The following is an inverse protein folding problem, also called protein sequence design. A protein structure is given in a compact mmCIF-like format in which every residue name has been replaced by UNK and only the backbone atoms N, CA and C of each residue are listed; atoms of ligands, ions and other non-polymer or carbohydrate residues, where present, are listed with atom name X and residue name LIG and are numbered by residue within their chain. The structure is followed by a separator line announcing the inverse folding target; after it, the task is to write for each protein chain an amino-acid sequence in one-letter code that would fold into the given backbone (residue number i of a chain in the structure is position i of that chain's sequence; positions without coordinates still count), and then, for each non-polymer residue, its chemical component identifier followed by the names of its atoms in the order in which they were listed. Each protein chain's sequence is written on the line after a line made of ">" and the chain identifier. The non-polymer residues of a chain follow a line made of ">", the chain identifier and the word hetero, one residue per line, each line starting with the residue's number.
data_IF_713556606006
#
_entry.id   IF_713556606006
#
_cell.length_a   1.000
_cell.length_b   1.000
_cell.length_c   1.000
_cell.angle_alpha   90.00
_cell.angle_beta   90.00
_cell.angle_gamma   90.00
#
_symmetry.space_group_name_H-M   'P 1'
#
loop_
_entity.id
_entity.type
_entity.pdbx_description
1 polymer ?
#
# COMPACT_ATOMS: atom_id res chain seq x y z
N UNK A 1 -73.93 11.17 32.51
CA UNK A 1 -73.26 12.69 32.61
C UNK A 1 -71.94 12.11 31.75
N UNK A 2 -71.81 12.53 30.35
CA UNK A 2 -70.72 12.63 29.59
C UNK A 2 -69.53 12.82 29.97
N UNK A 3 -68.45 11.67 29.47
CA UNK A 3 -67.00 11.62 29.28
C UNK A 3 -66.51 11.84 27.88
N UNK A 4 -65.34 11.92 27.38
CA UNK A 4 -64.81 12.27 26.56
C UNK A 4 -64.17 11.00 26.38
N UNK A 5 -63.97 10.32 24.88
CA UNK A 5 -62.75 9.66 24.74
C UNK A 5 -61.50 10.56 23.83
N UNK A 6 -60.60 10.15 23.85
CA UNK A 6 -59.14 11.06 23.27
C UNK A 6 -58.49 10.23 22.90
N UNK A 7 -58.28 9.32 21.39
CA UNK A 7 -57.40 8.92 20.87
C UNK A 7 -56.31 9.10 20.54
N UNK A 8 -54.87 8.93 21.56
CA UNK A 8 -54.12 8.89 20.91
C UNK A 8 -53.64 8.30 20.04
N UNK A 9 -53.19 8.76 18.64
CA UNK A 9 -52.77 7.79 17.56
C UNK A 9 -51.44 7.93 17.69
N UNK A 10 -50.78 6.77 18.09
CA UNK A 10 -49.13 6.74 17.93
C UNK A 10 -48.97 6.26 16.82
N UNK A 11 -47.98 7.39 15.87
CA UNK A 11 -47.68 6.62 14.40
C UNK A 11 -46.37 6.46 15.03
N UNK A 12 -46.10 4.91 14.52
CA UNK A 12 -44.71 4.32 14.67
C UNK A 12 -44.32 4.20 13.62
N UNK A 13 -43.32 5.67 13.48
CA UNK A 13 -43.00 5.50 12.32
C UNK A 13 -41.75 4.24 11.78
N UNK A 14 -41.78 3.32 11.42
CA UNK A 14 -41.03 2.01 10.87
C UNK A 14 -40.18 2.97 10.16
N UNK A 15 -39.14 3.20 10.13
CA UNK A 15 -37.80 3.26 9.90
C UNK A 15 -37.72 2.51 8.89
N UNK A 16 -37.29 1.90 7.81
CA UNK A 16 -36.60 0.57 6.90
C UNK A 16 -35.65 1.13 6.96
N UNK A 17 -34.93 -0.13 8.42
CA UNK A 17 -33.30 0.30 8.31
C UNK A 17 -33.19 -0.89 6.63
N UNK A 18 -32.73 -0.14 5.98
CA UNK A 18 -32.29 -1.15 4.61
C UNK A 18 -31.00 -1.85 5.12
N UNK A 19 -30.94 -3.26 5.07
CA UNK A 19 -30.23 -4.24 5.63
C UNK A 19 -28.59 -3.86 4.94
N UNK A 20 -27.83 -3.33 5.91
CA UNK A 20 -26.10 -3.87 5.64
C UNK A 20 -26.45 -5.77 5.79
N UNK A 21 -26.35 -5.79 4.02
CA UNK A 21 -26.09 -7.35 4.47
C UNK A 21 -24.66 -8.23 5.15
N UNK A 22 -25.36 -8.65 5.91
CA UNK A 22 -24.37 -9.25 6.93
C UNK A 22 -23.67 -10.06 6.37
N UNK A 23 -22.41 -9.72 6.51
CA UNK A 23 -20.95 -10.53 6.27
C UNK A 23 -20.92 -12.00 6.34
N UNK A 24 -21.37 -12.93 5.56
CA UNK A 24 -21.32 -14.48 5.97
C UNK A 24 -19.81 -14.50 7.03
N UNK A 25 -20.32 -15.24 8.32
CA UNK A 25 -19.25 -15.46 9.41
C UNK A 25 -17.67 -16.21 8.83
N UNK A 26 -18.22 -16.85 7.55
CA UNK A 26 -17.71 -17.75 6.30
C UNK A 26 -16.46 -16.75 4.92
N UNK A 27 -16.95 -15.44 5.19
CA UNK A 27 -16.19 -14.96 4.33
C UNK A 27 -14.86 -14.74 4.03
N UNK A 28 -13.95 -14.56 3.42
CA UNK A 28 -12.85 -13.79 3.54
C UNK A 28 -12.47 -12.58 3.17
N UNK A 29 -12.05 -11.63 3.40
CA UNK A 29 -11.42 -10.61 3.37
C UNK A 29 -10.02 -11.00 2.39
N UNK A 30 -9.90 -10.62 1.30
CA UNK A 30 -8.82 -10.66 0.62
C UNK A 30 -8.16 -9.22 0.37
N UNK A 31 -7.30 -9.24 0.32
CA UNK A 31 -6.11 -7.57 -0.02
C UNK A 31 -5.11 -8.09 -1.08
N UNK A 32 -5.11 -7.57 -2.01
CA UNK A 32 -3.71 -8.03 -2.91
C UNK A 32 -2.73 -6.74 -2.54
N UNK A 33 -1.50 -7.45 -2.68
CA UNK A 33 -0.63 -6.58 -1.92
C UNK A 33 0.37 -6.05 -3.37
N UNK A 34 0.07 -4.68 -3.89
CA UNK A 34 0.40 -4.56 -4.94
C UNK A 34 0.75 -3.14 -5.38
N UNK A 35 0.07 -2.26 -4.79
CA UNK A 35 0.11 -0.95 -4.96
C UNK A 35 1.22 -0.04 -3.60
N UNK A 36 1.11 0.99 -3.93
CA UNK A 36 2.38 1.66 -2.96
C UNK A 36 2.06 3.01 -2.49
N UNK A 37 1.27 3.79 -3.09
CA UNK A 37 0.56 5.52 -2.93
C UNK A 37 -0.38 4.80 -2.68
N UNK A 38 -1.39 4.64 -2.98
CA UNK A 38 -2.73 4.11 -2.79
C UNK A 38 -2.71 3.00 -2.07
N UNK A 39 -3.97 2.67 -0.92
CA UNK A 39 -4.78 1.36 -0.42
C UNK A 39 -4.66 0.37 -1.88
N UNK A 40 -4.05 -0.99 -1.44
CA UNK A 40 -4.14 -2.61 -2.00
C UNK A 40 -5.88 -2.42 -2.09
N UNK A 41 -5.70 -2.98 -3.44
CA UNK A 41 -6.95 -2.79 -3.30
C UNK A 41 -7.88 -4.61 -2.98
N UNK A 42 -8.87 -4.15 -2.01
CA UNK A 42 -9.79 -5.26 -1.10
C UNK A 42 -10.78 -5.64 -1.88
N UNK A 43 -11.33 -7.06 -1.42
CA UNK A 43 -12.64 -7.65 -1.61
C UNK A 43 -13.24 -8.68 -0.58
N UNK A 44 -14.26 -9.24 -1.15
CA UNK A 44 -14.80 -10.53 -0.26
C UNK A 44 -14.98 -11.41 -1.10
N UNK A 45 -14.43 -12.70 -0.69
CA UNK A 45 -14.41 -13.94 -1.39
C UNK A 45 -15.58 -14.11 -0.42
N UNK A 46 -17.12 -14.72 -1.01
CA UNK A 46 -18.06 -15.26 -0.07
C UNK A 46 -18.64 -16.68 -0.43
N UNK A 47 -19.20 -17.58 0.11
CA UNK A 47 -19.56 -18.66 0.06
C UNK A 47 -20.39 -18.95 -1.50
N UNK A 48 -20.86 -17.61 -1.99
CA UNK A 48 -21.62 -17.36 -2.79
C UNK A 48 -20.44 -17.37 -4.17
N UNK A 49 -19.78 -16.99 -4.18
CA UNK A 49 -18.58 -17.14 -5.50
C UNK A 49 -18.25 -18.24 -5.87
N UNK A 50 -18.03 -18.59 -7.05
CA UNK A 50 -17.73 -19.41 -7.96
C UNK A 50 -16.52 -20.33 -7.41
N UNK A 51 -15.37 -19.73 -7.12
CA UNK A 51 -14.71 -20.75 -6.77
C UNK A 51 -14.31 -20.62 -5.08
N UNK A 52 -15.21 -20.25 -4.59
CA UNK A 52 -15.20 -20.27 -3.03
C UNK A 52 -14.61 -21.34 -2.46
N UNK A 53 -15.43 -22.78 -2.64
CA UNK A 53 -14.94 -23.90 -2.06
C UNK A 53 -13.17 -23.74 -2.34
N UNK A 54 -13.14 -23.99 -3.55
CA UNK A 54 -11.69 -24.50 -4.03
C UNK A 54 -10.54 -23.39 -2.97
N UNK A 55 -11.23 -22.32 -2.86
CA UNK A 55 -9.97 -21.64 -2.36
C UNK A 55 -9.71 -21.68 -0.99
N UNK A 56 -11.67 -22.07 -0.39
CA UNK A 56 -11.25 -22.46 1.06
C UNK A 56 -10.15 -23.63 1.61
N UNK A 57 -10.42 -24.47 0.93
CA UNK A 57 -10.08 -26.07 0.24
C UNK A 57 -8.16 -25.86 0.22
N UNK A 58 -8.01 -25.12 -0.83
CA UNK A 58 -6.40 -24.65 -0.39
C UNK A 58 -5.33 -23.57 0.32
N UNK A 59 -6.93 -22.71 1.09
CA UNK A 59 -6.59 -22.26 2.01
C UNK A 59 -6.36 -23.01 3.42
N UNK A 60 -7.11 -23.88 3.52
CA UNK A 60 -6.44 -25.13 4.60
C UNK A 60 -5.65 -25.65 4.80
N UNK A 61 -5.26 -26.64 2.98
CA UNK A 61 -3.76 -26.87 2.94
C UNK A 61 -3.04 -26.34 3.13
N UNK A 62 -2.77 -25.09 2.89
CA UNK A 62 -1.47 -23.96 2.76
C UNK A 62 -1.76 -23.98 4.61
N UNK A 63 -2.78 -23.92 5.06
CA UNK A 63 -2.33 -23.88 6.80
C UNK A 63 -1.55 -24.98 7.30
N UNK A 64 -2.47 -26.26 7.24
CA UNK A 64 -1.68 -27.07 7.49
C UNK A 64 -0.53 -27.84 7.16
N UNK A 65 -0.12 -27.39 5.70
CA UNK A 65 1.54 -27.61 5.16
C UNK A 65 2.28 -26.75 5.53
N UNK A 66 2.10 -25.61 6.45
CA UNK A 66 2.90 -24.39 6.75
C UNK A 66 3.24 -23.31 5.83
N UNK A 67 2.36 -23.25 4.97
CA UNK A 67 3.01 -22.65 3.72
C UNK A 67 2.05 -21.15 3.86
N UNK A 68 1.81 -20.47 4.70
CA UNK A 68 1.41 -19.42 5.41
C UNK A 68 2.44 -18.59 6.04
N UNK A 69 2.46 -17.61 5.85
CA UNK A 69 3.41 -16.25 6.61
C UNK A 69 2.66 -15.45 7.32
N UNK A 70 3.58 -15.02 8.24
CA UNK A 70 2.76 -13.36 8.86
C UNK A 70 2.97 -12.21 7.70
N UNK A 71 2.83 -11.15 8.27
CA UNK A 71 3.31 -9.84 7.08
C UNK A 71 4.06 -9.51 7.18
N UNK A 72 4.88 -9.60 8.26
CA UNK A 72 5.98 -9.21 8.75
C UNK A 72 6.84 -9.66 7.05
N UNK A 73 6.59 -11.02 6.95
CA UNK A 73 7.33 -11.54 5.87
C UNK A 73 7.34 -11.26 4.48
N UNK A 74 6.52 -10.20 4.23
CA UNK A 74 5.87 -9.85 3.16
C UNK A 74 7.16 -9.16 2.36
N UNK A 75 7.59 -9.44 1.04
CA UNK A 75 8.59 -8.63 0.79
C UNK A 75 9.11 -7.37 0.13
N UNK A 76 9.68 -6.78 0.52
CA UNK A 76 9.94 -5.41 0.80
C UNK A 76 10.51 -4.85 -0.93
N UNK A 77 9.14 -5.12 -1.94
CA UNK A 77 9.72 -4.14 -3.79
C UNK A 77 8.10 -4.21 -4.30
N UNK A 78 8.43 -3.13 -4.94
CA UNK A 78 7.00 -2.99 -5.86
C UNK A 78 6.46 -4.01 -6.42
N UNK A 79 5.14 -3.83 -6.71
CA UNK A 79 4.53 -4.53 -7.51
C UNK A 79 4.09 -5.63 -6.43
N UNK A 80 3.85 -7.13 -7.08
CA UNK A 80 3.28 -8.43 -6.48
C UNK A 80 4.22 -8.69 -5.38
N UNK A 81 3.25 -8.80 -4.36
CA UNK A 81 3.88 -9.04 -3.25
C UNK A 81 3.80 -10.15 -2.30
N UNK A 82 2.04 -10.86 -2.63
CA UNK A 82 1.43 -11.61 -2.13
C UNK A 82 -0.03 -10.92 -1.98
N UNK A 83 -0.52 -11.99 -1.09
CA UNK A 83 -2.26 -11.86 -1.07
C UNK A 83 -2.39 -12.09 0.15
N UNK A 84 -3.29 -11.07 1.32
CA UNK A 84 -3.71 -11.54 2.37
C UNK A 84 -4.88 -11.45 2.59
N UNK A 85 -5.32 -12.67 3.43
CA UNK A 85 -6.53 -13.48 3.99
C UNK A 85 -6.51 -12.90 4.95
N UNK A 86 -7.57 -11.74 5.50
CA UNK A 86 -8.15 -11.62 7.31
C UNK A 86 -9.90 -12.39 7.15
N UNK A 87 -9.73 -13.37 7.59
CA UNK A 87 -11.16 -14.31 8.22
C UNK A 87 -11.63 -13.31 9.02
N UNK A 88 -12.78 -13.76 9.32
CA UNK A 88 -13.96 -12.86 9.83
C UNK A 88 -14.18 -13.17 11.40
N UNK A 89 -13.86 -12.06 12.18
CA UNK A 89 -13.40 -11.60 13.51
C UNK A 89 -12.01 -12.08 14.42
N UNK A 90 -11.11 -12.37 12.66
CA UNK A 90 -9.59 -12.39 13.04
C UNK A 90 -8.99 -10.68 12.73
N UNK A 91 -8.60 -9.96 13.72
CA UNK A 91 -7.39 -8.89 13.50
C UNK A 91 -6.53 -9.09 12.37
N UNK A 92 -5.63 -10.53 12.63
CA UNK A 92 -4.16 -10.92 11.73
C UNK A 92 -4.68 -10.72 10.69
N UNK A 93 -4.16 -10.70 9.50
CA UNK A 93 -3.75 -10.94 8.16
C UNK A 93 -2.80 -12.32 7.72
N UNK A 94 -3.38 -13.61 6.84
CA UNK A 94 -2.43 -14.28 6.73
C UNK A 94 -1.98 -13.92 5.52
N UNK A 95 -0.51 -14.15 4.87
CA UNK A 95 0.33 -13.73 3.86
C UNK A 95 0.43 -15.08 3.21
N UNK A 96 -0.39 -15.16 1.80
CA UNK A 96 0.25 -15.73 1.30
C UNK A 96 0.75 -15.90 -0.32
N UNK A 97 2.00 -16.22 -0.28
CA UNK A 97 2.58 -15.84 -2.04
C UNK A 97 3.65 -17.14 -1.76
N UNK A 98 4.53 -17.43 -2.33
CA UNK A 98 5.22 -18.66 -3.12
C UNK A 98 4.98 -19.75 -3.94
N UNK A 99 5.64 -20.63 -4.41
CA UNK A 99 5.19 -21.71 -4.99
C UNK A 99 4.21 -22.38 -4.74
N UNK A 100 4.53 -23.00 -3.27
CA UNK A 100 3.78 -23.90 -2.41
C UNK A 100 2.18 -23.43 -2.31
N UNK A 101 1.61 -22.14 -2.52
CA UNK A 101 0.51 -21.82 -2.78
C UNK A 101 -0.37 -21.41 -4.11
N UNK A 102 0.71 -21.73 -5.12
CA UNK A 102 0.36 -20.96 -6.42
C UNK A 102 -0.66 -21.10 -7.06
N UNK A 103 -1.48 -22.20 -6.88
CA UNK A 103 -2.79 -22.11 -7.15
C UNK A 103 -3.83 -21.69 -6.53
N UNK A 104 -3.59 -21.48 -5.57
CA UNK A 104 -4.14 -20.63 -4.44
C UNK A 104 -4.53 -19.05 -4.43
N UNK A 105 -2.98 -18.93 -5.48
CA UNK A 105 -2.98 -17.36 -5.69
C UNK A 105 -3.74 -17.07 -7.02
N UNK A 106 -3.91 -17.94 -7.46
CA UNK A 106 -4.42 -17.86 -9.07
C UNK A 106 -6.01 -17.92 -8.45
N UNK A 107 -6.00 -18.69 -8.17
CA UNK A 107 -7.56 -19.19 -7.21
C UNK A 107 -8.21 -17.46 -6.70
N UNK A 108 -7.22 -16.99 -5.81
CA UNK A 108 -7.54 -15.49 -5.56
C UNK A 108 -7.56 -14.46 -6.47
N UNK A 109 -6.58 -14.18 -7.04
CA UNK A 109 -6.72 -13.48 -8.61
C UNK A 109 -8.19 -13.42 -9.16
N UNK A 110 -8.35 -14.63 -9.91
CA UNK A 110 -9.45 -14.75 -10.46
C UNK A 110 -10.80 -14.46 -10.01
N UNK A 111 -11.08 -14.51 -8.28
CA UNK A 111 -12.06 -14.04 -7.67
C UNK A 111 -12.05 -12.50 -7.14
N UNK A 112 -11.32 -11.82 -7.98
CA UNK A 112 -11.63 -10.37 -8.15
C UNK A 112 -12.86 -10.07 -8.70
N UNK A 113 -13.96 -9.10 -7.69
CA UNK A 113 -14.92 -8.28 -8.86
C UNK A 113 -14.36 -7.34 -9.90
N UNK A 114 -15.05 -7.96 -11.23
CA UNK A 114 -15.21 -6.81 -12.32
C UNK A 114 -15.20 -5.73 -11.83
N UNK A 115 -14.22 -4.70 -12.18
CA UNK A 115 -14.08 -2.85 -11.72
C UNK A 115 -13.83 -2.39 -10.51
N UNK A 116 -13.08 -3.75 -9.64
CA UNK A 116 -12.62 -3.13 -8.12
C UNK A 116 -11.00 -2.68 -8.16
N UNK A 117 -11.15 -1.22 -9.43
CA UNK A 117 -10.24 -0.49 -9.30
C UNK A 117 -8.17 -1.51 -9.48
N UNK A 118 -8.25 -2.70 -10.47
CA UNK A 118 -7.49 -3.54 -10.64
C UNK A 118 -7.42 -3.75 -12.03
N UNK A 119 -6.94 -2.57 -12.82
CA UNK A 119 -6.67 -2.88 -14.24
C UNK A 119 -6.03 -4.30 -15.16
N UNK A 120 -7.16 -4.65 -16.70
CA UNK A 120 -6.59 -5.91 -16.79
C UNK A 120 -5.43 -6.50 -17.30
N UNK A 121 -4.64 -5.33 -17.36
CA UNK A 121 -3.56 -5.12 -18.51
C UNK A 121 -2.56 -5.55 -16.55
N UNK A 122 -3.07 -5.32 -15.30
CA UNK A 122 -1.95 -5.07 -13.91
C UNK A 122 -2.05 -6.70 -13.51
N UNK A 123 -3.48 -6.89 -13.58
CA UNK A 123 -4.17 -8.43 -13.61
C UNK A 123 -3.25 -9.44 -14.14
N UNK A 124 -3.10 -8.57 -15.44
CA UNK A 124 -2.54 -10.10 -16.36
C UNK A 124 -0.87 -10.42 -16.30
N UNK A 125 -0.30 -8.87 -15.63
CA UNK A 125 1.03 -9.08 -14.97
C UNK A 125 1.16 -9.78 -13.89
N UNK A 126 0.21 -9.46 -13.10
CA UNK A 126 0.20 -10.22 -11.36
C UNK A 126 0.00 -11.52 -11.95
N UNK A 127 -0.93 -12.19 -12.69
CA UNK A 127 -0.36 -13.46 -13.06
C UNK A 127 0.37 -14.01 -13.75
N UNK A 128 1.44 -13.50 -14.41
CA UNK A 128 2.98 -13.94 -15.17
C UNK A 128 3.38 -13.79 -13.37
N UNK A 129 3.62 -13.15 -12.44
CA UNK A 129 4.30 -13.80 -11.79
C UNK A 129 4.14 -14.18 -10.56
N UNK A 130 2.72 -14.20 -10.59
CA UNK A 130 2.25 -16.10 -9.61
C UNK A 130 2.89 -17.53 -10.35
N UNK A 131 2.54 -17.45 -11.31
CA UNK A 131 2.72 -18.67 -12.92
C UNK A 131 4.59 -18.58 -12.41
N UNK A 132 5.10 -17.61 -12.13
CA UNK A 132 6.53 -17.81 -11.97
C UNK A 132 7.00 -18.49 -10.74
N UNK A 133 5.96 -18.13 -9.74
CA UNK A 133 6.74 -18.95 -8.52
C UNK A 133 7.98 -18.74 -7.60
N UNK A 134 8.44 -16.74 -8.34
CA UNK A 134 9.24 -16.26 -7.43
C UNK A 134 9.23 -15.81 -6.69
N UNK A 135 8.55 -15.32 -5.97
CA UNK A 135 7.83 -13.94 -4.93
C UNK A 135 7.74 -14.79 -3.67
N UNK A 136 9.36 -14.98 -2.54
CA UNK A 136 9.41 -15.49 -1.75
C UNK A 136 9.31 -14.93 -0.55
N UNK A 137 8.53 -15.57 0.68
CA UNK A 137 8.49 -14.83 2.21
C UNK A 137 10.00 -14.67 2.54
N UNK A 138 10.21 -13.02 3.29
CA UNK A 138 11.48 -12.53 3.98
C UNK A 138 11.74 -13.96 5.06
N UNK A 139 12.98 -14.09 5.00
CA UNK A 139 13.15 -15.18 6.41
C UNK A 139 13.22 -14.32 7.97
N UNK A 140 12.57 -14.75 8.27
CA UNK A 140 12.68 -13.76 9.77
C UNK A 140 13.32 -13.47 10.44
N UNK A 141 14.87 -14.10 10.18
CA UNK A 141 16.37 -14.08 10.65
C UNK A 141 16.95 -12.74 9.86
N UNK A 142 16.51 -12.33 8.78
CA UNK A 142 16.77 -11.04 8.15
C UNK A 142 15.93 -9.52 8.54
N UNK A 143 15.17 -9.91 9.41
CA UNK A 143 14.49 -9.22 10.27
C UNK A 143 14.79 -7.66 11.20
N UNK A 144 16.02 -8.19 11.46
CA UNK A 144 16.87 -7.31 12.47
C UNK A 144 17.28 -6.41 11.83
N UNK A 145 17.19 -5.02 12.90
CA UNK A 145 17.44 -3.45 12.29
C UNK A 145 18.45 -3.37 13.07
N UNK A 146 19.44 -2.52 12.95
CA UNK A 146 21.12 -1.72 13.56
C UNK A 146 20.64 -0.39 13.67
N UNK A 147 21.13 0.15 14.38
CA UNK A 147 20.74 1.56 14.97
C UNK A 147 22.25 2.47 14.58
N UNK A 148 21.85 3.98 14.80
CA UNK A 148 22.30 5.34 14.71
C UNK A 148 22.06 6.27 13.85
N UNK A 149 22.48 7.69 13.98
CA UNK A 149 21.83 8.92 13.88
C UNK A 149 22.33 9.99 12.75
N UNK A 150 21.75 10.87 12.11
CA UNK A 150 21.67 12.58 12.01
C UNK A 150 21.94 12.78 10.67
N UNK A 151 22.14 13.34 9.86
CA UNK A 151 21.05 14.31 8.77
C UNK A 151 21.26 14.29 7.83
N UNK A 152 20.14 14.63 6.77
CA UNK A 152 19.33 13.83 5.74
C UNK A 152 18.46 12.60 6.43
N UNK A 153 17.66 11.98 5.93
CA UNK A 153 16.98 10.53 6.55
C UNK A 153 18.17 9.98 6.42
N UNK A 154 18.46 9.03 7.79
CA UNK A 154 19.08 8.27 7.77
C UNK A 154 18.38 7.25 7.52
N UNK A 155 18.98 5.98 6.48
CA UNK A 155 18.12 4.84 6.09
C UNK A 155 18.17 3.60 7.14
N UNK A 156 19.12 3.46 7.64
CA UNK A 156 19.43 2.57 8.53
C UNK A 156 18.88 2.73 9.78
N UNK A 157 18.57 3.80 10.50
CA UNK A 157 18.08 4.93 11.27
C UNK A 157 16.28 4.81 11.37
N UNK A 158 15.92 5.06 10.12
CA UNK A 158 14.98 4.91 9.70
C UNK A 158 14.18 3.80 9.63
N UNK A 159 15.05 2.54 9.27
CA UNK A 159 14.66 0.95 9.39
C UNK A 159 13.78 0.77 11.05
N UNK A 160 14.46 1.19 11.63
CA UNK A 160 13.98 1.36 13.23
C UNK A 160 12.48 1.85 13.34
N UNK A 161 12.80 3.02 12.52
CA UNK A 161 10.74 3.79 12.94
C UNK A 161 9.68 3.23 12.17
N UNK A 162 10.31 2.65 10.92
CA UNK A 162 9.59 2.46 9.62
C UNK A 162 8.98 1.08 9.19
N UNK A 163 9.87 -0.02 10.23
CA UNK A 163 9.45 -1.28 9.68
C UNK A 163 8.99 -2.01 11.20
N UNK A 164 8.76 -1.50 12.09
CA UNK A 164 8.04 -1.42 13.38
C UNK A 164 6.31 -2.29 12.82
N UNK A 165 6.32 -3.31 13.83
CA UNK A 165 4.65 -3.71 13.37
C UNK A 165 3.29 -2.74 13.57
N UNK A 166 4.23 -1.73 13.89
CA UNK A 166 3.31 0.00 14.49
C UNK A 166 3.22 0.36 13.45
N UNK A 167 4.30 0.93 12.94
CA UNK A 167 4.49 1.97 11.55
C UNK A 167 4.30 1.18 10.36
N UNK A 168 5.23 -0.08 10.32
CA UNK A 168 4.51 -0.60 8.65
C UNK A 168 3.53 -0.82 8.34
N UNK A 169 2.41 -1.44 8.44
CA UNK A 169 1.84 -1.60 7.96
C UNK A 169 0.54 -0.31 7.79
N UNK A 170 0.62 0.78 8.83
CA UNK A 170 0.09 2.07 8.55
C UNK A 170 0.75 3.25 7.99
N UNK A 171 1.53 3.26 7.35
CA UNK A 171 2.28 4.34 6.56
C UNK A 171 2.59 3.36 5.04
N UNK A 172 2.80 4.96 4.37
CA UNK A 172 2.61 4.31 2.43
C UNK A 172 4.21 5.12 2.32
N UNK A 173 4.18 5.13 0.78
CA UNK A 173 5.62 6.07 0.03
C UNK A 173 5.52 7.36 0.59
N UNK A 174 4.41 7.79 0.71
CA UNK A 174 4.10 9.13 0.61
C UNK A 174 4.51 9.70 2.11
N UNK A 175 4.41 9.11 3.17
CA UNK A 175 4.81 9.19 4.51
C UNK A 175 6.10 9.28 4.51
N UNK A 176 7.02 8.02 3.95
CA UNK A 176 8.14 7.65 3.99
C UNK A 176 9.03 8.68 3.59
N UNK A 177 8.88 9.38 2.31
CA UNK A 177 9.24 10.27 1.46
C UNK A 177 9.06 11.77 2.12
N UNK A 178 8.08 12.21 2.78
CA UNK A 178 7.97 13.03 4.15
C UNK A 178 8.74 12.79 5.66
N UNK A 179 9.53 11.92 5.85
CA UNK A 179 9.95 11.76 6.92
C UNK A 179 8.82 11.86 8.28
N UNK A 180 7.57 11.26 7.51
CA UNK A 180 6.70 11.93 8.88
C UNK A 180 5.27 10.35 8.88
N UNK A 181 5.21 9.81 10.12
CA UNK A 181 4.93 8.67 10.18
C UNK A 181 3.35 9.33 11.06
N UNK A 182 2.32 9.96 10.18
CA UNK A 182 1.01 9.97 10.63
C UNK A 182 0.29 8.92 11.10
N UNK A 183 0.54 7.95 10.42
CA UNK A 183 0.23 6.44 10.77
C UNK A 183 -1.47 6.50 9.83
N UNK A 184 -1.21 7.03 8.73
CA UNK A 184 -2.43 6.41 8.01
C UNK A 184 -1.75 6.67 6.43
N UNK A 185 -2.84 5.97 5.65
CA UNK A 185 -1.91 6.00 4.12
C UNK A 185 -2.25 6.98 3.32
N UNK A 186 -0.99 8.49 3.90
CA UNK A 186 -1.19 9.35 3.46
C UNK A 186 -1.83 9.79 2.01
N UNK A 187 -2.52 10.65 1.87
CA UNK A 187 -2.56 10.85 0.22
C UNK A 187 -2.40 12.26 0.21
N UNK A 188 -1.48 12.98 -0.83
CA UNK A 188 -1.30 14.17 -1.26
C UNK A 188 -2.73 14.87 -1.68
N UNK A 189 -2.26 16.31 -0.76
CA UNK A 189 -3.72 16.96 -0.61
C UNK A 189 -4.76 16.70 0.61
N UNK A 190 -4.32 15.46 0.70
CA UNK A 190 -5.51 15.58 1.83
C UNK A 190 -4.71 16.24 3.57
N UNK A 191 -4.13 16.61 3.89
CA UNK A 191 -3.42 17.06 5.10
C UNK A 191 -4.40 18.42 5.02
N UNK A 192 -3.77 19.39 3.66
CA UNK A 192 -4.07 20.92 3.29
C UNK A 192 -5.88 20.86 2.70
N UNK A 193 -6.83 19.64 2.85
CA UNK A 193 -7.69 19.47 2.63
C UNK A 193 -8.60 19.52 1.50
N UNK A 194 -7.63 19.06 -0.07
CA UNK A 194 -7.62 19.19 -1.26
C UNK A 194 -6.88 17.78 -1.88
N UNK A 195 -7.51 16.64 -2.12
CA UNK A 195 -6.63 15.62 -2.37
C UNK A 195 -7.04 15.59 -3.97
N UNK A 196 -5.93 15.26 -4.75
CA UNK A 196 -5.59 15.13 -6.10
C UNK A 196 -7.50 14.47 -6.66
N UNK A 197 -7.77 15.00 -7.44
CA UNK A 197 -9.59 14.71 -8.37
C UNK A 197 -9.34 13.34 -9.00
N UNK A 198 -7.98 12.94 -9.85
CA UNK A 198 -7.39 11.65 -10.41
C UNK A 198 -5.74 11.39 -10.30
N UNK A 199 -5.10 10.23 -10.50
CA UNK A 199 -3.96 9.86 -10.48
C UNK A 199 -3.36 10.12 -11.63
N UNK A 200 -2.61 11.36 -12.08
CA UNK A 200 -2.46 12.12 -12.64
C UNK A 200 -1.19 12.60 -12.60
N UNK A 201 -0.11 13.06 -13.31
CA UNK A 201 1.49 13.62 -13.11
C UNK A 201 0.85 15.28 -12.61
N UNK A 202 -0.15 16.15 -13.10
CA UNK A 202 -0.19 17.00 -12.66
C UNK A 202 -0.79 17.09 -11.45
N UNK A 203 -2.11 16.33 -11.42
CA UNK A 203 -2.81 16.41 -9.95
C UNK A 203 -2.11 15.69 -8.71
N UNK A 204 -0.99 14.68 -8.85
CA UNK A 204 -0.33 14.40 -7.89
C UNK A 204 0.61 15.17 -7.44
N UNK A 205 1.42 16.54 -8.27
CA UNK A 205 2.14 16.65 -8.01
C UNK A 205 1.65 18.24 -7.70
N UNK A 206 0.58 18.98 -7.91
CA UNK A 206 -0.44 20.08 -7.37
C UNK A 206 -0.52 19.59 -5.99
N UNK A 207 -1.11 18.13 -5.70
CA UNK A 207 -2.00 18.00 -4.33
C UNK A 207 -0.51 18.08 -3.34
N UNK A 208 0.58 17.66 -4.12
CA UNK A 208 1.67 17.41 -2.71
C UNK A 208 2.32 18.92 -2.79
N UNK A 209 2.38 19.71 -3.42
CA UNK A 209 2.69 21.31 -3.55
C UNK A 209 1.58 21.93 -2.24
N UNK A 210 0.66 21.85 -2.26
CA UNK A 210 -0.71 21.91 -1.43
C UNK A 210 -0.13 21.89 -0.02
N UNK A 211 0.29 20.15 0.26
CA UNK A 211 0.61 19.75 1.41
C UNK A 211 2.11 20.85 1.57
N UNK A 212 2.49 21.58 0.94
CA UNK A 212 4.10 22.02 1.26
C UNK A 212 5.46 21.23 0.98
N UNK A 213 5.80 20.79 -0.44
CA UNK A 213 6.16 20.13 -1.02
C UNK A 213 6.67 21.28 -2.29
N UNK A 214 8.03 21.68 -2.25
CA UNK A 214 8.76 22.30 -3.10
C UNK A 214 8.88 21.49 -4.34
N UNK A 215 8.59 21.70 -5.32
CA UNK A 215 9.30 21.34 -6.72
C UNK A 215 10.60 21.90 -6.46
N UNK A 216 11.73 21.48 -7.31
CA UNK A 216 12.92 21.14 -7.79
C UNK A 216 13.49 21.01 -8.65
N UNK A 217 13.75 21.74 -9.56
CA UNK A 217 14.16 21.80 -11.49
C UNK A 217 15.20 20.39 -11.24
N UNK A 218 14.58 19.60 -12.14
CA UNK A 218 15.00 18.59 -12.58
C UNK A 218 16.37 18.80 -13.82
N UNK A 219 17.68 19.13 -13.48
CA UNK A 219 18.39 19.07 -14.34
C UNK A 219 18.87 17.65 -15.13
N UNK A 220 19.89 17.89 -15.23
CA UNK A 220 20.82 16.72 -15.98
C UNK A 220 21.07 15.35 -14.86
N UNK A 221 21.97 16.23 -14.27
CA UNK A 221 21.65 15.63 -12.63
C UNK A 221 20.94 15.60 -11.45
N UNK A 222 21.14 14.97 -10.81
CA UNK A 222 20.49 14.90 -9.05
C UNK A 222 20.65 16.41 -8.51
N UNK A 223 19.30 17.08 -8.22
CA UNK A 223 19.65 18.11 -7.86
C UNK A 223 19.68 18.36 -6.09
N UNK A 224 20.65 19.15 -6.52
CA UNK A 224 22.12 19.45 -5.19
C UNK A 224 20.83 20.61 -4.36
N UNK A 225 20.65 19.70 -2.80
CA UNK A 225 19.49 20.78 -2.04
C UNK A 225 20.50 20.23 -0.89
N UNK A 226 20.70 21.53 0.24
CA UNK A 226 21.53 22.06 1.41
C UNK A 226 21.31 20.40 2.07
N UNK A 227 22.52 19.88 2.43
CA UNK A 227 22.51 18.43 3.58
C UNK A 227 22.50 18.92 4.75
N UNK A 228 22.43 20.50 5.06
CA UNK A 228 22.19 20.57 6.13
C UNK A 228 21.18 21.43 6.02
N UNK A 229 20.08 21.21 7.43
CA UNK A 229 18.50 21.96 7.65
C UNK A 229 17.69 20.91 7.47
N UNK A 230 16.22 21.33 7.71
CA UNK A 230 15.11 20.28 7.79
C UNK A 230 14.18 19.60 6.67
N UNK A 231 15.36 19.93 5.09
CA UNK A 231 14.43 19.83 3.67
C UNK A 231 15.57 18.51 3.75
N UNK A 232 14.57 17.59 2.89
CA UNK A 232 15.67 16.61 2.18
C UNK A 232 14.79 16.31 0.63
N UNK A 233 15.32 16.10 0.10
CA UNK A 233 14.96 15.61 -1.51
C UNK A 233 14.29 14.23 -1.87
N UNK A 234 12.34 14.15 -2.85
CA UNK A 234 12.13 13.24 -3.05
C UNK A 234 11.81 13.29 -4.49
N UNK A 235 11.53 12.03 -4.77
CA UNK A 235 10.90 12.16 -6.29
C UNK A 235 9.50 11.10 -6.28
N UNK A 236 8.63 12.07 -7.60
CA UNK A 236 7.79 11.26 -7.62
C UNK A 236 7.79 10.58 -9.03
N UNK A 237 7.26 9.30 -8.90
CA UNK A 237 6.97 8.52 -9.87
C UNK A 237 5.42 8.51 -10.09
N UNK A 238 5.04 8.08 -11.20
CA UNK A 238 3.42 7.85 -11.44
C UNK A 238 3.33 6.34 -12.42
N UNK A 239 2.05 5.85 -12.20
CA UNK A 239 1.10 5.29 -13.04
C UNK A 239 -0.17 5.69 -13.01
N UNK A 240 -0.42 6.43 -14.57
CA UNK A 240 -1.38 7.00 -14.87
C UNK A 240 -2.79 6.74 -14.31
N UNK A 241 -3.88 7.00 -13.28
CA UNK A 241 -4.81 6.02 -13.29
C UNK A 241 -4.46 5.05 -12.18
N UNK A 242 -3.22 4.49 -12.21
CA UNK A 242 -3.27 3.04 -11.15
C UNK A 242 -2.48 3.36 -9.88
N UNK A 243 -1.23 4.02 -10.00
CA UNK A 243 -0.65 4.70 -8.66
C UNK A 243 0.12 5.67 -8.61
N UNK A 244 0.40 5.95 -8.01
CA UNK A 244 2.14 7.35 -7.43
C UNK A 244 2.92 6.31 -6.55
N UNK A 245 4.16 6.63 -6.73
CA UNK A 245 4.94 6.70 -6.21
C UNK A 245 6.17 7.66 -5.36
N UNK A 246 7.10 7.37 -4.28
CA UNK A 246 7.46 7.91 -3.99
C UNK A 246 8.88 7.60 -3.54
N UNK A 247 10.59 7.90 -3.58
CA UNK A 247 11.69 7.75 -3.48
C UNK A 247 12.10 9.10 -2.62
N UNK A 248 13.05 8.56 -1.44
CA UNK A 248 13.49 9.68 -0.67
C UNK A 248 15.27 9.54 -0.74
N UNK A 249 15.71 10.62 -1.12
CA UNK A 249 17.49 10.51 -1.25
C UNK A 249 17.95 10.49 0.53
N UNK A 250 18.16 9.94 0.68
CA UNK A 250 18.69 9.48 2.21
C UNK A 250 20.41 9.79 2.27
N UNK A 251 20.95 9.82 3.40
CA UNK A 251 22.00 10.83 4.04
C UNK A 251 23.49 9.55 3.34
N UNK A 252 23.07 8.70 2.82
CA UNK A 252 24.22 8.10 2.11
C UNK A 252 24.55 8.22 0.74
N UNK A 253 23.72 8.98 0.23
CA UNK A 253 23.67 9.91 -1.22
C UNK A 253 23.20 8.25 -1.95
N UNK A 254 22.04 7.44 -1.42
CA UNK A 254 21.42 6.40 -2.60
C UNK A 254 19.82 7.40 -2.01
N UNK A 255 18.96 6.32 -2.79
CA UNK A 255 17.28 6.69 -2.67
C UNK A 255 16.90 5.21 -2.00
N UNK A 256 15.72 5.89 -1.34
CA UNK A 256 15.14 4.23 -0.65
C UNK A 256 13.96 4.96 -1.18
N UNK A 257 13.00 3.92 -0.43
CA UNK A 257 11.41 4.04 -0.49
C UNK A 257 10.64 3.14 0.08
N UNK A 258 9.52 3.34 0.42
CA UNK A 258 8.46 2.49 1.17
C UNK A 258 7.82 1.77 0.24
N UNK A 259 7.47 0.27 -0.27
CA UNK A 259 6.34 -0.09 -1.21
C UNK A 259 4.92 -0.72 -0.52
N UNK A 260 4.44 0.38 -0.28
CA UNK A 260 3.00 0.42 0.26
C UNK A 260 3.36 -0.22 2.00
N UNK A 261 2.50 -1.35 2.03
CA UNK A 261 2.83 -2.03 3.62
C UNK A 261 4.01 -2.56 3.71
N UNK A 262 5.04 -2.61 3.42
CA UNK A 262 6.06 -3.33 3.51
C UNK A 262 7.47 -2.71 3.79
N UNK A 263 8.28 -3.27 4.42
CA UNK A 263 9.22 -3.03 5.08
C UNK A 263 10.07 -2.13 3.92
N UNK A 264 10.68 -0.71 4.32
CA UNK A 264 11.12 -0.08 3.56
C UNK A 264 12.58 -0.69 2.23
N UNK A 265 12.37 -0.49 1.28
CA UNK A 265 13.95 -0.74 0.83
C UNK A 265 14.72 0.15 0.01
N UNK A 266 16.20 -0.23 -0.31
CA UNK A 266 17.11 1.27 -1.04
C UNK A 266 16.97 -0.14 -2.60
N UNK A 267 16.45 -0.65 -2.87
CA UNK A 267 16.58 -1.41 -4.38
C UNK A 267 15.10 -1.21 -5.27
N UNK A 268 15.70 -1.00 -6.48
CA UNK A 268 14.36 -0.93 -7.64
C UNK A 268 13.67 -2.22 -7.78
N UNK A 269 12.93 -2.56 -8.64
CA UNK A 269 11.80 -3.30 -8.64
C UNK A 269 12.10 -4.92 -9.28
N UNK A 270 13.89 -4.40 -9.92
CA UNK A 270 14.92 -5.49 -10.52
C UNK A 270 15.71 -5.78 -9.97
N UNK A 271 16.00 -5.35 -7.56
CA UNK A 271 16.74 -5.87 -6.62
C UNK A 271 17.90 -5.08 -6.75
N UNK A 272 18.07 -3.85 -8.35
CA UNK A 272 19.18 -3.16 -8.01
C UNK A 272 19.49 -1.77 -6.88
N UNK A 273 20.45 -1.50 -6.29
CA UNK A 273 20.45 -0.22 -5.78
C UNK A 273 20.20 0.96 -6.47
N UNK A 274 18.84 1.88 -5.82
CA UNK A 274 18.92 3.06 -6.29
C UNK A 274 19.65 3.90 -6.18
N UNK A 275 19.90 4.41 -7.29
CA UNK A 275 21.03 5.84 -7.36
C UNK A 275 20.76 6.70 -7.94
N UNK A 276 19.32 6.69 -8.99
CA UNK A 276 18.89 7.51 -9.53
C UNK A 276 17.21 7.31 -10.07
N UNK A 277 15.98 7.58 -9.24
CA UNK A 277 15.15 7.43 -9.24
C UNK A 277 14.51 7.33 -10.10
N UNK A 278 15.20 8.39 -11.64
CA UNK A 278 14.75 8.05 -13.09
C UNK A 278 15.14 7.00 -13.87
N UNK A 279 15.72 6.54 -13.42
CA UNK A 279 16.36 4.85 -13.73
C UNK A 279 16.29 3.25 -13.12
N UNK A 280 15.36 4.12 -11.90
CA UNK A 280 14.86 2.59 -10.87
C UNK A 280 14.10 1.53 -12.25
N UNK A 281 14.35 0.55 -12.17
CA UNK A 281 13.67 -0.20 -12.68
C UNK A 281 11.84 -0.52 -11.98
N UNK A 282 11.07 -0.60 -12.83
CA UNK A 282 9.61 -0.85 -12.49
C UNK A 282 9.85 -2.65 -12.17
N UNK A 283 9.21 -2.74 -11.32
CA UNK A 283 8.64 -4.47 -10.88
C UNK A 283 7.73 -5.37 -11.80
N UNK A 284 8.21 -6.01 -12.42
CA UNK A 284 7.06 -7.11 -13.04
C UNK A 284 5.84 -7.46 -11.75
N UNK A 285 4.86 -7.37 -12.62
CA UNK A 285 3.91 -7.21 -11.72
C UNK A 285 3.09 -6.45 -10.86
N UNK A 286 3.71 -5.01 -11.43
CA UNK A 286 3.76 -3.86 -10.75
C UNK A 286 2.71 -2.42 -11.44
N UNK A 287 2.78 -1.34 -11.10
CA UNK A 287 2.35 -0.16 -11.83
C UNK A 287 4.17 -0.07 -12.61
N UNK A 288 3.55 0.83 -13.86
CA UNK A 288 4.05 0.97 -14.58
C UNK A 288 4.29 2.62 -14.51
N UNK A 289 5.43 2.35 -13.28
CA UNK A 289 5.80 4.44 -12.79
C UNK A 289 6.51 5.27 -14.16
N UNK A 290 6.60 6.27 -14.10
CA UNK A 290 7.04 7.13 -15.21
C UNK A 290 7.70 8.37 -14.12
N UNK A 291 8.68 9.08 -13.79
CA UNK A 291 9.36 9.79 -13.53
C UNK A 291 8.72 10.82 -13.47
N UNK A 292 8.11 11.86 -13.19
CA UNK A 292 7.16 13.33 -12.89
C UNK A 292 8.06 14.22 -12.12
N UNK A 293 8.70 14.24 -11.68
CA UNK A 293 9.59 15.60 -11.22
C UNK A 293 10.84 15.17 -9.66
N UNK A 294 11.46 15.77 -9.11
CA UNK A 294 12.34 16.18 -8.07
C UNK A 294 11.29 17.13 -7.01
N UNK A 295 11.13 17.00 -5.67
CA UNK A 295 10.88 18.09 -5.29
C UNK A 295 11.56 17.62 -3.82
N UNK A 296 11.66 19.16 -2.98
CA UNK A 296 12.12 18.95 -1.34
C UNK A 296 11.08 19.09 -0.50
N UNK A 297 11.31 18.24 0.75
CA UNK A 297 10.19 18.67 1.63
C UNK A 297 10.84 18.63 3.42
N UNK A 298 10.65 19.44 4.24
CA UNK A 298 10.64 20.03 5.51
C UNK A 298 9.45 19.20 6.55
N UNK A 299 9.98 18.03 6.85
CA UNK A 299 8.96 17.14 8.04
C UNK A 299 8.40 18.16 8.91
N UNK A 300 9.10 19.63 9.20
CA UNK A 300 8.48 19.93 10.59
C UNK A 300 7.21 20.87 9.88
N UNK A 301 7.26 21.22 8.85
CA UNK A 301 6.23 22.10 8.14
C UNK A 301 5.18 21.36 6.88
N UNK A 302 5.70 20.35 6.69
CA UNK A 302 4.82 19.65 5.37
C UNK A 302 3.43 19.12 6.18
N UNK A 303 2.52 19.33 5.57
CA UNK A 303 1.31 19.04 6.02
C UNK A 303 0.44 17.43 5.02
N UNK A 304 1.03 16.43 5.80
CA UNK A 304 0.65 15.20 5.33
C UNK A 304 -0.55 14.50 5.79
N UNK A 305 -1.17 14.09 5.75
CA UNK A 305 -2.39 13.01 6.71
C UNK A 305 -2.99 11.45 5.52
#
# INVERSE_FOLDING_TARGET
>A
MKLFVVALAIIGYLGKCQGSAMVSPEALNVTLAVFSGVPDPQWLVTPNAFNYQKIKQLYGTAKTSRATYLLEQMPAKLGYKGFLIRENGQDQATLILGPATKELQEQLLKSIPVGKGLPESLQNQVAVVIKSGKVLPVDPKDLKERVVKRAAPNYEGASVIWNTNYARPRNNCYNYGNDKATNTFAQPGRGSGLVYGGITNDEIKEASRRDGLVKVDAGADIPNISPTGPWHLVALVVDPGVDFHWYRLDSNGNWSHKPGQTRITNTDGAGNLINDPRLAANALGGPNYAFVCFMKTNKNTVNIR
#
